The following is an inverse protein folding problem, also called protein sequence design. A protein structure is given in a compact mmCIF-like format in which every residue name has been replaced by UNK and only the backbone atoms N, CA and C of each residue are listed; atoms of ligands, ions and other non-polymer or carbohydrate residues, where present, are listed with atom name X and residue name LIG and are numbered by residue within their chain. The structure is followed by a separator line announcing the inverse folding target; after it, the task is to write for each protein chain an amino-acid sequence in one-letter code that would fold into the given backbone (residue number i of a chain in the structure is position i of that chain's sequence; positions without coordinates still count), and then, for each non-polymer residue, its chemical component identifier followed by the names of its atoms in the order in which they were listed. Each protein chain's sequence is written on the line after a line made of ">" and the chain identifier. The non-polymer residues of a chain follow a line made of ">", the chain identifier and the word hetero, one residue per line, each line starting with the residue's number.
data_IF_682934385003
#
_entry.id   IF_682934385003
#
_cell.length_a   1.000
_cell.length_b   1.000
_cell.length_c   1.000
_cell.angle_alpha   90.00
_cell.angle_beta   90.00
_cell.angle_gamma   90.00
#
_symmetry.space_group_name_H-M   'P 1'
#
loop_
_entity.id
_entity.type
_entity.pdbx_description
1 polymer ?
#
# COMPACT_ATOMS: atom_id res chain seq x y z
N UNK A 1 -36.70 30.26 -45.48
CA UNK A 1 -36.17 29.54 -46.44
C UNK A 1 -34.53 30.29 -47.04
N UNK A 2 -33.17 29.40 -46.53
CA UNK A 2 -32.75 28.41 -46.17
C UNK A 2 -31.73 28.64 -44.54
N UNK A 3 -32.20 27.91 -43.73
CA UNK A 3 -31.26 26.85 -42.87
C UNK A 3 -30.18 26.64 -43.43
N UNK A 4 -28.81 26.95 -42.67
CA UNK A 4 -27.89 26.67 -43.21
C UNK A 4 -27.21 26.82 -41.33
N UNK A 5 -27.40 25.10 -41.28
CA UNK A 5 -27.24 24.32 -39.49
C UNK A 5 -25.10 24.69 -39.86
N UNK A 6 -24.71 25.19 -38.76
CA UNK A 6 -23.48 24.60 -38.30
C UNK A 6 -23.56 23.45 -38.00
N UNK A 7 -22.63 22.45 -38.72
CA UNK A 7 -21.97 21.15 -37.89
C UNK A 7 -20.93 21.22 -37.32
N UNK A 8 -21.03 21.09 -36.21
CA UNK A 8 -20.28 20.99 -34.99
C UNK A 8 -19.14 19.73 -35.33
N UNK A 9 -18.14 19.97 -36.44
CA UNK A 9 -17.47 19.06 -36.08
C UNK A 9 -16.76 18.70 -34.81
N UNK A 10 -17.44 17.41 -34.38
CA UNK A 10 -16.62 16.69 -33.33
C UNK A 10 -15.35 16.10 -33.68
N UNK A 11 -13.96 16.57 -33.02
CA UNK A 11 -13.05 16.03 -33.15
C UNK A 11 -13.47 14.31 -32.87
N UNK A 12 -12.91 13.05 -33.30
CA UNK A 12 -12.92 11.72 -32.79
C UNK A 12 -11.93 12.16 -31.39
N UNK A 13 -12.55 11.92 -30.08
CA UNK A 13 -12.10 11.61 -29.06
C UNK A 13 -10.88 10.18 -29.35
N UNK A 14 -9.91 9.91 -29.36
CA UNK A 14 -8.89 8.89 -29.09
C UNK A 14 -9.31 8.37 -28.30
N UNK A 15 -10.67 7.43 -27.92
CA UNK A 15 -11.15 6.19 -26.85
C UNK A 15 -9.77 5.70 -26.45
N UNK A 16 -8.54 5.82 -25.34
CA UNK A 16 -8.22 5.04 -24.99
C UNK A 16 -8.65 3.58 -24.73
N UNK A 17 -8.32 3.13 -25.37
CA UNK A 17 -8.69 1.80 -25.59
C UNK A 17 -9.17 0.92 -23.63
N UNK A 18 -9.74 0.07 -23.27
CA UNK A 18 -10.01 -0.60 -21.99
C UNK A 18 -8.62 -1.07 -22.15
N UNK A 19 -7.84 -0.66 -20.88
CA UNK A 19 -6.63 -1.26 -20.27
C UNK A 19 -6.79 -2.28 -20.18
N UNK A 20 -6.70 -3.61 -20.58
CA UNK A 20 -6.93 -4.71 -20.79
C UNK A 20 -5.76 -5.59 -19.56
N UNK A 21 -6.57 -5.69 -18.61
CA UNK A 21 -5.40 -6.31 -17.05
C UNK A 21 -5.66 -7.66 -17.62
N UNK A 22 -4.69 -8.35 -18.02
CA UNK A 22 -4.01 -9.68 -17.73
C UNK A 22 -4.91 -9.78 -16.77
N UNK A 23 -5.42 -11.39 -16.78
CA UNK A 23 -5.49 -12.25 -15.58
C UNK A 23 -4.99 -12.32 -14.48
N UNK A 24 -3.30 -12.56 -15.05
CA UNK A 24 -2.23 -12.83 -14.14
C UNK A 24 -1.83 -11.18 -13.22
N UNK A 25 -1.72 -10.21 -13.68
CA UNK A 25 -1.80 -8.39 -13.11
C UNK A 25 -2.82 -8.43 -11.72
N UNK A 26 -4.11 -8.85 -12.28
CA UNK A 26 -4.75 -8.88 -11.55
C UNK A 26 -4.61 -9.92 -9.81
N UNK A 27 -4.47 -11.37 -10.25
CA UNK A 27 -3.77 -11.73 -9.32
C UNK A 27 -2.84 -11.66 -8.57
N UNK A 28 -1.99 -10.61 -9.01
CA UNK A 28 -0.64 -10.19 -8.41
C UNK A 28 -0.91 -9.48 -7.37
N UNK A 29 -2.09 -8.30 -8.00
CA UNK A 29 -2.64 -7.37 -7.14
C UNK A 29 -3.36 -7.78 -5.94
N UNK A 30 -3.94 -8.79 -5.97
CA UNK A 30 -4.71 -9.76 -5.03
C UNK A 30 -3.29 -10.26 -3.94
N UNK A 31 -2.55 -11.08 -4.33
CA UNK A 31 -1.06 -11.88 -3.76
C UNK A 31 -0.81 -10.72 -2.71
N UNK A 32 -0.13 -8.96 -3.53
CA UNK A 32 0.40 -8.20 -2.49
C UNK A 32 -0.92 -7.72 -1.44
N UNK A 33 -1.92 -7.40 -1.93
CA UNK A 33 -3.17 -6.85 -1.00
C UNK A 33 -2.73 -8.15 0.26
N UNK A 34 -3.10 -9.25 0.09
CA UNK A 34 -3.06 -10.41 1.15
C UNK A 34 -1.32 -9.91 1.76
N UNK A 35 -0.97 -10.11 1.08
CA UNK A 35 0.80 -9.92 2.17
C UNK A 35 1.14 -8.93 2.87
N UNK A 36 0.85 -7.69 2.36
CA UNK A 36 0.08 -6.42 2.11
C UNK A 36 -0.44 -6.31 4.14
N UNK A 37 -1.98 -6.82 4.10
CA UNK A 37 -2.58 -6.98 4.98
C UNK A 37 -1.61 -8.25 6.40
N UNK A 38 -1.14 -9.32 5.93
CA UNK A 38 -0.46 -9.65 6.44
C UNK A 38 0.91 -9.58 7.37
N UNK A 39 1.51 -8.87 6.43
CA UNK A 39 2.72 -7.42 7.26
C UNK A 39 2.30 -6.55 7.90
N UNK A 40 1.25 -5.72 7.71
CA UNK A 40 0.44 -4.66 8.82
C UNK A 40 0.41 -5.43 10.12
N UNK A 41 -0.20 -6.06 10.18
CA UNK A 41 -0.64 -7.30 11.16
C UNK A 41 0.14 -7.42 12.26
N UNK A 42 1.60 -8.49 11.19
CA UNK A 42 2.54 -8.82 12.03
C UNK A 42 3.57 -7.64 12.49
N UNK A 43 4.05 -6.12 11.68
CA UNK A 43 4.40 -5.46 12.62
C UNK A 43 3.72 -4.85 13.86
N UNK A 44 2.69 -4.71 13.91
CA UNK A 44 1.63 -4.55 14.63
C UNK A 44 1.92 -5.27 16.30
N UNK A 45 1.37 -6.52 16.04
CA UNK A 45 1.99 -7.53 16.96
C UNK A 45 3.15 -7.18 17.74
N UNK A 46 4.41 -7.33 16.91
CA UNK A 46 5.42 -7.63 16.92
C UNK A 46 5.51 -6.04 18.11
N UNK A 47 5.12 -4.87 17.87
CA UNK A 47 5.20 -3.51 18.18
C UNK A 47 4.97 -3.36 19.60
N UNK A 48 4.03 -4.55 19.89
CA UNK A 48 3.56 -4.76 21.39
C UNK A 48 4.84 -5.13 22.29
N UNK A 49 5.55 -6.00 21.37
CA UNK A 49 6.95 -6.84 22.04
C UNK A 49 7.74 -5.45 21.84
N UNK A 50 7.79 -5.16 21.21
CA UNK A 50 8.91 -4.12 20.88
C UNK A 50 9.21 -2.98 21.95
N UNK A 51 7.67 -2.31 22.51
CA UNK A 51 8.01 -1.58 23.14
C UNK A 51 7.82 -2.23 24.72
N UNK A 52 7.20 -3.72 25.05
CA UNK A 52 7.29 -4.28 25.82
C UNK A 52 8.01 -4.27 26.88
N UNK A 53 9.54 -3.53 26.69
CA UNK A 53 10.76 -3.81 27.96
C UNK A 53 11.26 -2.24 28.41
N UNK A 54 10.31 -1.39 27.95
CA UNK A 54 10.73 0.22 28.07
C UNK A 54 9.12 0.82 28.75
N UNK A 55 8.00 0.51 28.54
CA UNK A 55 6.78 0.76 28.94
C UNK A 55 5.83 0.12 29.10
N UNK A 56 6.32 -1.90 29.37
CA UNK A 56 5.11 -2.80 29.82
C UNK A 56 4.07 -2.98 28.65
N UNK A 57 3.56 -4.06 28.93
CA UNK A 57 2.07 -4.77 28.35
C UNK A 57 1.09 -3.71 28.90
N UNK A 58 0.46 -2.81 29.11
CA UNK A 58 -0.40 -2.22 29.92
C UNK A 58 -1.54 -1.98 28.85
N UNK A 59 -2.92 -2.00 29.22
CA UNK A 59 -4.04 -1.19 28.27
C UNK A 59 -3.91 -0.49 27.38
N UNK A 60 -3.06 0.65 27.90
CA UNK A 60 -2.23 2.08 27.58
C UNK A 60 -1.33 1.95 26.77
N UNK A 61 -0.38 1.11 26.64
CA UNK A 61 0.62 0.73 25.57
C UNK A 61 -0.21 0.15 24.42
N UNK A 62 -0.76 -1.00 24.32
CA UNK A 62 -1.45 -1.73 23.67
C UNK A 62 -2.77 -0.60 22.69
N UNK A 63 -3.14 0.09 23.76
CA UNK A 63 -4.28 1.25 23.18
C UNK A 63 -3.57 2.31 21.85
N UNK A 64 -2.46 2.42 22.40
CA UNK A 64 -1.56 3.74 21.77
C UNK A 64 -0.98 3.06 20.46
N UNK A 65 -1.03 1.52 20.77
CA UNK A 65 -0.18 0.83 18.97
C UNK A 65 -1.67 0.99 18.07
N UNK A 66 -2.43 0.37 18.60
CA UNK A 66 -3.46 0.74 18.01
C UNK A 66 -4.16 1.99 17.53
N UNK A 67 -4.15 2.76 17.97
CA UNK A 67 -4.54 4.20 17.67
C UNK A 67 -3.55 4.24 16.84
N UNK A 68 -2.84 4.30 16.77
CA UNK A 68 -1.36 4.85 15.67
C UNK A 68 -1.47 3.61 14.56
N UNK A 69 -2.20 2.89 14.46
CA UNK A 69 -1.91 2.20 13.49
C UNK A 69 -3.37 2.33 12.45
N UNK A 70 -4.41 2.51 13.21
CA UNK A 70 -5.28 3.27 12.90
C UNK A 70 -5.47 4.65 12.22
N UNK A 71 -4.99 5.87 12.91
CA UNK A 71 -5.05 6.51 12.29
C UNK A 71 -3.83 7.04 11.10
N UNK A 72 -2.37 6.12 11.00
CA UNK A 72 -1.93 5.86 10.01
C UNK A 72 -2.75 5.11 8.63
N UNK A 73 -3.18 3.83 9.11
CA UNK A 73 -4.26 3.58 7.95
C UNK A 73 -5.28 4.43 7.30
N UNK A 74 -5.99 4.66 8.29
CA UNK A 74 -6.45 6.12 7.96
C UNK A 74 -6.02 7.17 6.79
N UNK A 75 -5.24 8.04 6.91
CA UNK A 75 -4.29 8.77 6.33
C UNK A 75 -3.60 8.63 5.47
N UNK A 76 -3.40 7.24 4.83
CA UNK A 76 -2.40 6.07 4.14
C UNK A 76 -4.22 6.04 3.06
N UNK A 77 -5.04 5.47 3.63
CA UNK A 77 -6.41 5.59 2.71
C UNK A 77 -7.05 6.67 1.89
N UNK A 78 -6.36 8.02 2.51
CA UNK A 78 -7.23 9.16 2.03
C UNK A 78 -5.54 9.55 1.08
N UNK A 79 -4.40 9.50 1.52
CA UNK A 79 -3.60 10.06 0.77
C UNK A 79 -3.53 8.94 -1.03
N UNK A 80 -3.83 7.65 -0.29
CA UNK A 80 -3.80 6.78 -1.25
C UNK A 80 -4.55 6.44 -2.28
N UNK A 81 -5.81 7.15 -1.96
CA UNK A 81 -7.23 7.27 -2.87
C UNK A 81 -6.77 8.47 -4.04
N UNK A 82 -6.50 9.46 -2.80
CA UNK A 82 -6.65 10.82 -3.85
C UNK A 82 -5.19 10.78 -4.55
N UNK A 83 -3.95 10.07 -4.65
CA UNK A 83 -2.96 9.51 -5.13
C UNK A 83 -3.26 8.88 -6.44
N UNK A 84 -4.50 7.58 -6.26
CA UNK A 84 -4.42 6.74 -7.51
C UNK A 84 -5.36 7.74 -8.45
N UNK A 85 -6.13 8.84 -8.02
CA UNK A 85 -6.76 9.72 -9.49
C UNK A 85 -6.09 10.61 -10.21
N UNK A 86 -4.75 10.80 -9.01
CA UNK A 86 -4.21 11.72 -10.11
C UNK A 86 -2.83 11.08 -10.83
N UNK A 87 -1.90 10.04 -10.74
CA UNK A 87 -1.17 9.05 -11.08
C UNK A 87 -1.59 7.88 -11.16
N UNK A 88 -2.19 6.80 -11.32
CA UNK A 88 -2.76 5.55 -11.62
C UNK A 88 -1.55 4.48 -12.72
N UNK A 89 -0.35 4.13 -11.93
CA UNK A 89 0.09 3.44 -12.47
C UNK A 89 1.05 2.36 -11.27
N UNK A 90 1.61 1.22 -12.19
CA UNK A 90 2.57 -0.06 -11.46
C UNK A 90 3.15 0.69 -10.93
N UNK A 91 4.05 1.15 -11.40
CA UNK A 91 5.26 1.96 -11.12
C UNK A 91 5.58 2.85 -9.47
N UNK A 92 4.22 3.99 -9.31
CA UNK A 92 3.36 4.07 -8.12
C UNK A 92 3.71 3.69 -7.24
N UNK A 93 2.69 2.24 -7.65
CA UNK A 93 2.31 1.34 -6.95
C UNK A 93 3.40 0.21 -6.29
N UNK A 94 4.42 0.00 -6.58
CA UNK A 94 5.56 -0.83 -6.53
C UNK A 94 6.25 0.24 -5.79
N UNK A 95 6.11 1.35 -5.35
CA UNK A 95 7.16 2.40 -4.66
C UNK A 95 6.85 2.47 -3.54
N UNK A 96 5.30 2.35 -3.09
CA UNK A 96 4.81 1.91 -1.99
C UNK A 96 5.58 0.89 -1.27
N UNK A 97 5.59 0.07 -1.61
CA UNK A 97 6.31 -1.54 -1.22
C UNK A 97 7.62 -0.99 -0.29
N UNK A 98 8.13 -0.49 -1.62
CA UNK A 98 9.93 0.25 -1.63
C UNK A 98 10.13 1.10 -0.35
N UNK A 99 9.39 2.13 -0.18
CA UNK A 99 9.09 3.32 0.95
C UNK A 99 8.87 2.61 2.17
N UNK A 100 7.91 1.80 2.11
CA UNK A 100 7.59 1.05 3.32
C UNK A 100 8.32 0.20 4.19
N UNK A 101 8.91 -0.80 3.13
CA UNK A 101 10.23 -1.33 3.36
C UNK A 101 11.21 -0.74 3.81
N UNK A 102 11.81 0.57 3.22
CA UNK A 102 13.18 1.24 3.49
C UNK A 102 12.41 2.21 5.28
N UNK A 103 11.29 2.43 5.32
CA UNK A 103 10.52 3.33 6.42
C UNK A 103 10.65 2.10 7.74
N UNK A 104 10.50 0.99 7.31
CA UNK A 104 10.34 -0.30 8.33
C UNK A 104 12.42 -0.52 9.15
N UNK A 105 13.07 0.32 8.09
CA UNK A 105 14.70 -0.52 8.47
C UNK A 105 14.82 0.76 9.93
N UNK A 106 14.72 1.69 10.41
CA UNK A 106 14.50 2.45 11.23
C UNK A 106 14.18 1.79 12.54
N UNK A 107 12.90 1.00 12.44
CA UNK A 107 12.49 0.08 13.28
C UNK A 107 13.29 -0.67 14.25
N UNK A 108 14.26 -1.35 13.03
CA UNK A 108 15.33 -2.61 13.28
C UNK A 108 16.23 -2.16 13.69
N UNK A 109 17.20 -0.82 13.39
CA UNK A 109 18.58 -0.12 13.68
C UNK A 109 18.34 0.60 14.78
N UNK A 110 17.29 1.30 14.83
CA UNK A 110 17.25 2.83 16.22
C UNK A 110 16.17 2.70 17.09
N UNK A 111 15.36 1.69 16.82
CA UNK A 111 14.65 1.22 17.70
C UNK A 111 14.56 1.26 19.24
N UNK A 112 15.91 1.11 19.69
CA UNK A 112 16.51 0.75 20.90
C UNK A 112 16.82 1.96 21.50
N UNK A 113 17.18 2.61 20.74
CA UNK A 113 17.74 4.34 20.82
C UNK A 113 17.15 5.31 21.12
N UNK A 114 15.72 5.04 20.32
CA UNK A 114 14.34 6.21 20.15
C UNK A 114 13.66 5.57 21.20
N UNK A 115 13.41 4.39 21.90
CA UNK A 115 13.01 4.14 22.91
C UNK A 115 13.93 4.32 24.52
N UNK A 116 14.88 4.12 24.54
CA UNK A 116 15.89 4.55 25.73
C UNK A 116 15.65 6.21 25.67
N UNK A 117 15.81 7.00 24.75
CA UNK A 117 15.64 8.49 24.40
C UNK A 117 13.99 9.14 25.19
N UNK A 118 13.27 8.39 24.46
CA UNK A 118 11.74 8.73 25.15
C UNK A 118 11.92 8.52 26.57
N UNK A 119 12.27 7.15 27.08
CA UNK A 119 11.73 6.97 28.49
C UNK A 119 12.69 7.76 29.36
N UNK A 120 13.71 8.06 28.77
CA UNK A 120 14.75 9.09 29.74
C UNK A 120 13.36 10.55 30.12
N UNK A 121 12.96 10.68 28.81
CA UNK A 121 12.18 12.18 28.49
C UNK A 121 10.77 12.18 28.71
N UNK A 122 10.21 10.88 29.07
CA UNK A 122 8.93 11.03 29.44
C UNK A 122 8.50 9.94 30.26
N UNK A 123 8.15 10.54 31.64
CA UNK A 123 8.00 9.05 32.69
C UNK A 123 6.77 8.59 32.95
N UNK A 124 5.74 9.37 31.98
CA UNK A 124 4.44 8.63 32.42
C UNK A 124 4.60 7.80 30.54
N UNK A 125 4.52 5.78 30.95
CA UNK A 125 4.50 5.45 30.19
C UNK A 125 3.53 5.23 28.99
N UNK A 126 2.04 5.94 29.90
CA UNK A 126 1.23 5.97 28.58
C UNK A 126 1.78 7.32 27.07
N UNK A 127 2.04 8.39 27.49
CA UNK A 127 2.68 9.03 26.69
C UNK A 127 3.88 8.86 25.98
N UNK A 128 4.91 7.70 26.46
CA UNK A 128 6.42 6.92 25.81
C UNK A 128 5.57 6.15 24.68
N UNK A 129 4.71 5.32 25.24
CA UNK A 129 4.50 4.33 24.13
C UNK A 129 3.87 4.78 23.18
N UNK A 130 2.76 5.66 23.07
CA UNK A 130 2.29 6.65 22.12
C UNK A 130 3.07 7.54 21.43
N UNK A 131 3.95 8.56 22.03
CA UNK A 131 5.33 9.10 21.04
C UNK A 131 5.82 8.22 20.57
N UNK A 132 6.59 7.07 20.85
CA UNK A 132 7.27 5.81 20.49
C UNK A 132 6.74 5.46 18.81
N UNK A 133 5.11 4.78 19.84
CA UNK A 133 4.55 4.20 18.37
C UNK A 133 4.44 5.48 17.67
N UNK A 134 4.06 6.58 17.76
CA UNK A 134 4.20 7.52 16.19
C UNK A 134 5.09 7.83 15.58
N UNK A 135 6.34 8.08 16.39
CA UNK A 135 7.65 8.36 15.53
C UNK A 135 8.30 6.86 14.90
N UNK A 136 7.78 5.33 15.28
CA UNK A 136 8.42 4.31 14.49
C UNK A 136 7.45 3.94 14.05
N UNK A 137 6.00 3.66 13.83
CA UNK A 137 5.09 3.23 12.87
C UNK A 137 4.28 4.05 11.92
N UNK A 138 4.13 5.15 12.61
CA UNK A 138 3.22 6.14 11.73
C UNK A 138 3.52 6.13 10.18
N UNK A 139 4.65 6.51 9.66
CA UNK A 139 5.00 6.72 7.89
C UNK A 139 5.18 5.26 7.58
N UNK A 140 5.73 3.99 7.98
CA UNK A 140 5.73 2.95 7.17
C UNK A 140 4.08 2.50 7.09
N UNK A 141 3.18 2.48 8.49
CA UNK A 141 1.94 2.29 7.94
C UNK A 141 1.34 2.68 7.56
N UNK A 142 1.74 4.26 7.58
CA UNK A 142 0.34 4.87 6.64
C UNK A 142 0.61 4.82 5.10
N UNK A 143 2.13 4.78 4.63
CA UNK A 143 2.37 4.26 3.48
C UNK A 143 1.88 2.82 2.81
N UNK A 144 1.75 1.94 3.65
CA UNK A 144 1.62 0.63 3.72
C UNK A 144 -0.26 0.85 3.34
N UNK A 145 -1.08 1.80 4.15
CA UNK A 145 -2.10 2.28 4.26
C UNK A 145 -2.85 2.69 2.70
N UNK A 146 -1.75 3.43 2.01
CA UNK A 146 -2.11 3.86 0.86
C UNK A 146 -2.52 2.34 -0.46
N UNK A 147 -1.97 1.23 0.12
CA UNK A 147 -1.82 0.13 -1.02
C UNK A 147 -3.63 -0.03 -1.13
N UNK A 148 -4.71 -0.41 -0.54
CA UNK A 148 -5.65 -0.82 -0.73
C UNK A 148 -6.58 0.19 -1.70
N UNK A 149 -6.88 1.65 -1.52
CA UNK A 149 -7.51 2.28 -2.47
C UNK A 149 -7.08 2.48 -3.58
N UNK A 150 -5.52 2.47 -3.44
CA UNK A 150 -4.90 2.40 -4.84
C UNK A 150 -4.84 0.98 -5.67
N UNK A 151 -5.26 -0.04 -5.50
CA UNK A 151 -4.94 -1.40 -6.04
C UNK A 151 -7.06 -1.58 -6.21
N UNK A 152 -7.78 -0.95 -5.57
CA UNK A 152 -9.42 -0.60 -6.17
C UNK A 152 -8.71 -0.12 -7.33
N UNK A 153 -8.20 1.05 -7.59
CA UNK A 153 -8.40 2.08 -8.69
C UNK A 153 -7.33 1.03 -9.66
N UNK A 154 -6.60 0.36 -9.74
CA UNK A 154 -5.90 -0.80 -10.48
C UNK A 154 -6.82 -1.56 -11.04
N UNK A 155 -7.47 -1.93 -10.26
CA UNK A 155 -8.47 -3.53 -10.75
C UNK A 155 -9.75 -3.10 -10.87
N UNK A 156 -10.41 -1.71 -11.08
CA UNK A 156 -11.39 -1.15 -11.80
C UNK A 156 -11.60 -0.71 -12.80
N UNK A 157 -12.07 -1.88 -13.75
CA UNK A 157 -12.35 -0.97 -15.40
C UNK A 157 -13.61 -0.30 -15.66
N UNK A 158 -14.05 -0.63 -15.06
CA UNK A 158 -16.09 0.09 -14.99
C UNK A 158 -16.22 0.21 -13.93
N UNK A 159 -17.15 1.48 -13.87
CA UNK A 159 -18.19 1.95 -12.17
C UNK A 159 -18.94 0.71 -12.22
N UNK A 160 -19.75 0.08 -12.40
CA UNK A 160 -20.24 -1.24 -12.29
C UNK A 160 -20.35 -2.09 -11.57
N UNK A 161 -18.97 -2.79 -11.72
CA UNK A 161 -18.02 -3.62 -10.91
C UNK A 161 -17.19 -3.02 -9.80
N UNK A 162 -16.91 -1.93 -9.53
CA UNK A 162 -16.01 -1.55 -8.49
C UNK A 162 -16.41 -1.60 -7.44
N UNK A 163 -17.76 -2.04 -6.82
CA UNK A 163 -18.22 -2.64 -5.97
C UNK A 163 -17.53 -4.01 -5.48
N UNK A 164 -18.15 -4.76 -6.07
CA UNK A 164 -17.55 -6.40 -6.08
C UNK A 164 -15.94 -6.04 -6.28
N UNK A 165 -14.98 -5.72 -6.93
CA UNK A 165 -13.87 -5.83 -6.99
C UNK A 165 -12.93 -5.05 -5.54
N UNK A 166 -13.90 -4.04 -5.00
CA UNK A 166 -13.03 -3.55 -3.89
C UNK A 166 -13.97 -4.68 -2.68
N UNK A 167 -14.75 -5.14 -2.89
CA UNK A 167 -15.25 -6.29 -1.49
C UNK A 167 -14.32 -7.82 -1.80
N UNK A 168 -13.83 -7.99 -2.71
CA UNK A 168 -12.53 -9.28 -2.87
C UNK A 168 -11.50 -8.97 -2.68
N UNK A 169 -10.82 -7.61 -2.48
CA UNK A 169 -9.81 -6.73 -2.76
C UNK A 169 -10.11 -6.82 -0.88
N UNK A 170 -10.64 -6.46 -0.27
CA UNK A 170 -11.08 -6.44 1.64
C UNK A 170 -10.57 -7.72 1.93
N UNK A 171 -11.69 -8.32 1.01
CA UNK A 171 -11.74 -10.35 1.67
C UNK A 171 -10.28 -10.55 2.08
N UNK A 172 -9.85 -10.45 0.45
CA UNK A 172 -7.96 -11.02 0.62
C UNK A 172 -7.28 -10.10 1.56
N UNK A 173 -7.26 -8.94 1.80
CA UNK A 173 -6.86 -8.38 2.74
C UNK A 173 -6.67 -8.55 4.11
N UNK A 174 -7.92 -8.86 4.41
CA UNK A 174 -8.42 -8.83 5.45
C UNK A 174 -8.37 -10.58 5.97
N UNK A 175 -8.29 -11.43 5.42
CA UNK A 175 -7.51 -12.72 5.27
C UNK A 175 -5.85 -13.36 5.36
N UNK A 176 -5.33 -12.07 4.72
CA UNK A 176 -4.31 -12.15 4.83
C UNK A 176 -3.36 -10.98 6.14
N UNK A 177 -4.18 -10.35 6.97
CA UNK A 177 -4.61 -9.52 8.27
C UNK A 177 -4.51 -10.58 9.29
N UNK A 178 -5.53 -11.86 9.13
CA UNK A 178 -5.91 -12.38 10.03
C UNK A 178 -4.87 -13.54 10.03
N UNK A 179 -4.96 -14.11 9.11
CA UNK A 179 -3.69 -14.76 8.98
C UNK A 179 -2.27 -14.46 9.37
N UNK A 180 -1.52 -13.16 9.42
CA UNK A 180 -0.86 -12.43 10.14
C UNK A 180 -0.55 -12.45 11.47
N UNK A 181 -1.94 -12.11 11.74
CA UNK A 181 -2.37 -12.12 13.28
C UNK A 181 -1.81 -13.23 13.95
N UNK A 182 -2.83 -14.30 13.14
CA UNK A 182 -2.75 -15.66 13.91
C UNK A 182 -0.87 -15.89 13.73
N UNK A 183 -0.42 -15.98 12.96
CA UNK A 183 1.13 -16.43 12.21
C UNK A 183 1.86 -15.86 13.12
N UNK A 184 1.84 -14.32 13.49
CA UNK A 184 2.68 -13.76 14.20
C UNK A 184 2.59 -14.04 15.87
N UNK A 185 1.18 -13.85 16.25
CA UNK A 185 0.87 -14.12 17.64
C UNK A 185 1.32 -15.93 18.16
N UNK A 186 1.69 -17.25 17.38
CA UNK A 186 1.57 -18.61 17.54
C UNK A 186 2.79 -19.03 17.31
N UNK A 187 3.13 -18.14 16.01
CA UNK A 187 4.46 -18.93 15.44
C UNK A 187 5.20 -18.18 15.56
N UNK A 188 5.49 -17.10 15.03
CA UNK A 188 6.96 -16.55 14.50
C UNK A 188 6.95 -15.88 16.20
N UNK A 189 6.65 -15.54 16.69
CA UNK A 189 7.67 -15.08 18.28
C UNK A 189 7.99 -16.26 18.87
N UNK A 190 7.64 -17.20 18.89
CA UNK A 190 7.70 -18.19 19.39
C UNK A 190 8.98 -18.87 19.04
N UNK A 191 9.21 -18.86 17.78
CA UNK A 191 10.27 -19.51 17.14
C UNK A 191 11.51 -18.36 16.67
N UNK A 192 10.92 -17.31 16.44
CA UNK A 192 11.75 -16.30 15.95
C UNK A 192 12.23 -15.04 16.97
N UNK A 193 13.30 -14.50 16.64
CA UNK A 193 13.85 -13.21 17.16
C UNK A 193 12.65 -12.17 17.06
N UNK A 194 12.37 -10.92 17.04
CA UNK A 194 11.35 -9.75 17.01
C UNK A 194 12.25 -9.22 15.59
N UNK A 195 13.72 -9.07 15.56
CA UNK A 195 14.19 -8.66 14.57
C UNK A 195 14.39 -9.62 13.08
N UNK A 196 14.35 -10.61 13.15
CA UNK A 196 14.52 -11.78 12.35
C UNK A 196 13.18 -11.62 11.66
N UNK A 197 11.76 -11.92 11.98
CA UNK A 197 10.25 -11.22 11.95
C UNK A 197 10.62 -9.90 11.22
N UNK A 198 10.91 -9.23 11.87
CA UNK A 198 10.96 -7.66 11.03
C UNK A 198 12.08 -7.66 9.66
N UNK A 199 13.15 -8.25 9.27
CA UNK A 199 13.56 -8.70 8.27
C UNK A 199 12.75 -9.40 7.65
N UNK A 200 12.27 -9.79 8.13
CA UNK A 200 11.27 -11.22 7.06
C UNK A 200 9.79 -10.28 6.27
N UNK A 201 9.55 -9.06 7.18
CA UNK A 201 8.32 -8.01 6.79
C UNK A 201 8.94 -7.39 5.56
N UNK A 202 10.34 -6.99 5.94
CA UNK A 202 11.15 -5.97 4.65
C UNK A 202 11.15 -6.45 3.71
N UNK A 203 11.61 -8.14 3.54
CA UNK A 203 11.99 -8.74 2.51
C UNK A 203 10.38 -9.35 1.85
N UNK A 204 9.54 -9.42 2.49
CA UNK A 204 8.11 -9.32 2.08
C UNK A 204 7.59 -8.70 1.32
N UNK A 205 7.74 -7.28 1.13
CA UNK A 205 7.24 -6.04 1.11
C UNK A 205 8.45 -5.73 -0.09
N UNK A 206 9.56 -5.78 -0.08
CA UNK A 206 10.08 -5.75 -1.34
C UNK A 206 10.13 -6.98 -2.54
N UNK A 207 9.85 -8.08 -2.21
CA UNK A 207 8.97 -8.88 -2.86
C UNK A 207 7.59 -8.54 -3.61
N UNK A 208 6.72 -7.82 -3.12
CA UNK A 208 5.51 -7.24 -3.88
C UNK A 208 6.01 -6.21 -4.52
N UNK A 209 6.58 -5.23 -4.13
CA UNK A 209 7.65 -4.41 -5.15
C UNK A 209 8.17 -5.04 -6.19
N UNK A 210 8.75 -6.12 -6.56
CA UNK A 210 9.44 -6.85 -7.39
C UNK A 210 8.26 -7.61 -8.18
N UNK A 211 7.33 -8.34 -8.09
CA UNK A 211 6.65 -8.96 -8.32
C UNK A 211 5.11 -7.70 -8.86
N UNK A 212 5.08 -6.75 -8.71
CA UNK A 212 4.29 -5.16 -8.92
C UNK A 212 4.92 -4.88 -10.05
N UNK A 213 6.23 -4.75 -10.37
CA UNK A 213 7.27 -4.17 -11.30
C UNK A 213 7.67 -5.20 -12.93
N UNK A 214 7.97 -6.36 -12.25
CA UNK A 214 7.92 -7.44 -13.47
C UNK A 214 6.28 -7.82 -14.50
N UNK A 215 5.26 -7.70 -13.54
CA UNK A 215 4.11 -8.32 -13.96
C UNK A 215 2.92 -6.90 -14.78
N UNK A 216 2.94 -6.00 -14.08
CA UNK A 216 2.80 -4.77 -14.45
C UNK A 216 3.50 -4.03 -15.11
N UNK A 217 3.97 -4.07 -16.56
CA UNK A 217 4.29 -3.36 -17.54
C UNK A 217 3.54 -2.17 -18.00
N UNK A 218 3.71 -0.81 -17.70
CA UNK A 218 2.89 0.56 -18.76
C UNK A 218 2.82 0.15 -19.55
N UNK A 219 1.34 0.37 -20.62
CA UNK A 219 1.28 0.39 -21.91
C UNK A 219 2.91 1.44 -22.14
N UNK A 220 3.24 1.02 -23.52
CA UNK A 220 3.96 1.56 -24.33
C UNK A 220 3.96 3.09 -24.38
N UNK A 221 4.28 4.12 -24.40
CA UNK A 221 3.63 5.37 -25.46
C UNK A 221 3.48 4.90 -26.49
N UNK A 222 2.67 5.02 -27.58
CA UNK A 222 2.47 4.79 -28.57
C UNK A 222 3.40 5.62 -29.12
N UNK A 223 4.46 5.12 -30.25
CA UNK A 223 5.73 5.73 -30.44
C UNK A 223 4.75 6.77 -31.75
N UNK A 224 5.50 7.92 -31.16
CA UNK A 224 4.75 9.10 -32.40
C UNK A 224 4.86 8.69 -33.42
N UNK A 225 5.74 7.55 -34.16
CA UNK A 225 6.20 7.33 -35.40
C UNK A 225 4.81 6.61 -36.26
N UNK A 226 4.09 6.20 -35.36
CA UNK A 226 2.66 5.43 -35.82
C UNK A 226 1.25 6.14 -36.06
N UNK A 227 1.74 7.69 -35.40
CA UNK A 227 0.62 8.44 -35.65
C UNK A 227 1.01 9.28 -36.76
N UNK A 228 2.34 9.56 -37.61
CA UNK A 228 2.66 9.70 -38.75
C UNK A 228 2.48 9.12 -39.91
N UNK A 229 2.46 7.87 -39.72
CA UNK A 229 2.08 6.55 -40.51
C UNK A 229 0.84 6.67 -41.02
N UNK A 230 -0.19 6.78 -40.17
CA UNK A 230 -1.75 6.78 -40.32
C UNK A 230 -2.25 8.37 -40.98
N UNK A 231 -1.20 9.56 -40.72
CA UNK A 231 -1.63 10.38 -41.49
C UNK A 231 -1.15 10.80 -42.86
N UNK A 232 -0.44 9.83 -42.82
CA UNK A 232 0.26 9.15 -44.71
C UNK A 232 -0.64 8.84 -45.69
N UNK A 233 -1.63 7.93 -44.94
CA UNK A 233 -1.94 7.07 -45.54
C UNK A 233 -3.54 7.87 -46.26
N UNK A 234 -4.02 8.31 -45.67
CA UNK A 234 -5.05 8.89 -45.42
C UNK A 234 -4.75 10.24 -46.80
N UNK A 235 -3.93 10.72 -47.38
CA UNK A 235 -3.71 11.54 -48.30
C UNK A 235 -3.13 11.45 -49.58
N UNK A 236 -3.78 9.74 -49.92
CA UNK A 236 -3.66 9.39 -51.39
C UNK A 236 -5.24 9.18 -52.01
#
# INVERSE_FOLDING_TARGET
>A
MSAVSESSQSTPGVSAGPVEHTPYTRLVILCVAFLNGFVIMSIELLGGRVLAPYFGSSVHVWGSIIAVFMLSLSLGYLWGGRLSLRRPGPRVFASFFVLAAALCLPIIFLADAVMTAIFVAVEDPRYGSLLTAMLLYFLPICVMGMVSPYSVRLLVSSHEHSGGVAGMLYFVSTLGSALGTLGTSFYFVLWFNINTVMWGCVAALLLCASAVMLTCRSPSPVSDADAIAVTSEVGQ
#
